data_IF_039207354839
#
_entry.id   IF_039207354839
#
_cell.length_a   1.000
_cell.length_b   1.000
_cell.length_c   1.000
_cell.angle_alpha   90.00
_cell.angle_beta   90.00
_cell.angle_gamma   90.00
#
_symmetry.space_group_name_H-M   'P 1'
#
loop_
_entity.id
_entity.type
_entity.pdbx_description
1 polymer ?
#
# COMPACT_ATOMS: atom_id res chain seq x y z
N UNK A 1 -23.84 -15.61 -38.60
CA UNK A 1 -22.58 -16.71 -37.76
C UNK A 1 -21.49 -15.82 -37.48
N UNK A 2 -20.42 -15.61 -37.21
CA UNK A 2 -19.38 -15.45 -36.51
C UNK A 2 -18.22 -14.36 -37.60
N UNK A 3 -17.99 -13.47 -35.94
CA UNK A 3 -17.05 -13.21 -35.38
C UNK A 3 -15.69 -12.73 -36.28
N UNK A 4 -15.31 -11.31 -35.26
CA UNK A 4 -13.54 -11.05 -35.49
C UNK A 4 -13.27 -9.82 -35.90
N UNK A 5 -12.53 -9.00 -35.93
CA UNK A 5 -11.07 -8.62 -34.79
C UNK A 5 -11.22 -7.63 -35.26
N UNK A 6 -10.64 -6.68 -33.60
CA UNK A 6 -9.92 -5.57 -33.50
C UNK A 6 -8.81 -5.33 -34.52
N UNK A 7 -8.39 -3.71 -34.38
CA UNK A 7 -7.48 -3.51 -34.68
C UNK A 7 -6.76 -2.04 -34.58
N UNK A 8 -6.53 -1.48 -33.79
CA UNK A 8 -5.51 -0.34 -33.40
C UNK A 8 -6.36 0.82 -33.53
N UNK A 9 -5.98 1.73 -32.61
CA UNK A 9 -5.68 3.79 -32.66
C UNK A 9 -5.08 3.93 -31.47
N UNK A 10 -3.74 4.04 -31.73
CA UNK A 10 -2.66 4.40 -31.47
C UNK A 10 -2.93 5.97 -31.65
N UNK A 11 -3.62 6.94 -31.16
CA UNK A 11 -3.43 8.12 -31.14
C UNK A 11 -2.23 9.19 -30.73
N UNK A 12 -0.98 8.91 -31.19
CA UNK A 12 0.10 9.90 -31.02
C UNK A 12 -0.45 11.45 -31.58
N UNK A 13 -0.31 11.92 -30.09
CA UNK A 13 -0.34 13.78 -30.67
C UNK A 13 0.84 14.42 -30.58
N UNK A 14 1.32 14.59 -31.77
CA UNK A 14 2.40 14.99 -31.94
C UNK A 14 2.51 16.83 -31.20
N UNK A 15 3.46 16.85 -30.60
CA UNK A 15 3.79 18.36 -29.53
C UNK A 15 4.81 19.39 -30.86
N UNK A 16 4.14 20.33 -30.98
CA UNK A 16 4.97 21.22 -32.10
C UNK A 16 6.26 22.21 -31.48
N UNK A 17 7.91 21.79 -31.34
CA UNK A 17 8.49 22.49 -30.69
C UNK A 17 8.56 23.75 -31.69
N UNK A 18 8.46 24.77 -30.50
CA UNK A 18 9.15 26.28 -31.28
C UNK A 18 10.58 26.09 -30.29
N UNK A 19 11.52 27.15 -31.15
CA UNK A 19 12.90 26.64 -30.78
C UNK A 19 13.38 27.95 -30.25
N UNK A 20 13.57 28.49 -29.08
CA UNK A 20 14.15 29.60 -28.52
C UNK A 20 15.56 29.02 -27.59
N UNK A 21 16.65 29.62 -27.80
CA UNK A 21 17.86 29.11 -27.51
C UNK A 21 17.92 30.68 -26.05
N UNK A 22 17.84 29.97 -25.10
CA UNK A 22 18.66 30.89 -23.70
C UNK A 22 18.04 30.95 -22.66
N UNK A 23 18.86 29.70 -21.60
CA UNK A 23 18.97 30.17 -20.20
C UNK A 23 19.10 28.43 -19.59
N UNK A 24 20.31 28.56 -19.01
CA UNK A 24 20.39 27.15 -17.93
C UNK A 24 19.67 26.99 -16.58
N UNK A 25 18.77 26.26 -17.05
CA UNK A 25 17.75 25.82 -15.87
C UNK A 25 18.38 24.78 -15.37
N UNK A 26 19.57 24.73 -14.46
CA UNK A 26 19.77 23.56 -13.58
C UNK A 26 18.69 22.69 -13.30
N UNK A 27 18.19 21.25 -13.53
CA UNK A 27 17.27 20.26 -13.58
C UNK A 27 17.06 20.60 -11.97
N UNK A 28 15.32 21.01 -11.94
CA UNK A 28 14.81 20.71 -10.78
C UNK A 28 14.89 19.52 -10.24
N UNK A 29 15.21 19.68 -9.07
CA UNK A 29 15.34 18.54 -7.62
C UNK A 29 14.49 17.48 -8.04
N UNK A 30 14.33 16.26 -8.18
CA UNK A 30 13.46 15.52 -9.15
C UNK A 30 12.49 15.45 -8.32
N UNK A 31 10.87 15.50 -8.97
CA UNK A 31 10.22 14.82 -8.86
C UNK A 31 10.05 13.55 -8.92
N UNK A 32 10.17 12.74 -7.86
CA UNK A 32 9.86 11.26 -8.34
C UNK A 32 8.52 11.25 -7.79
N UNK A 33 7.66 10.87 -9.05
CA UNK A 33 6.49 10.01 -9.44
C UNK A 33 7.01 8.94 -8.73
N UNK A 34 6.39 7.99 -7.70
CA UNK A 34 5.99 6.73 -7.07
C UNK A 34 4.65 6.64 -7.53
N UNK A 35 5.16 5.87 -8.63
CA UNK A 35 3.53 4.81 -9.04
C UNK A 35 2.97 3.73 -8.05
N UNK A 36 1.81 3.58 -7.54
CA UNK A 36 1.43 2.79 -7.07
C UNK A 36 0.69 1.75 -7.97
N UNK A 37 0.88 0.70 -7.87
CA UNK A 37 0.26 -0.91 -8.65
C UNK A 37 -0.89 -1.61 -7.83
N UNK A 38 -2.44 -1.26 -7.30
CA UNK A 38 -3.26 -2.31 -7.16
C UNK A 38 -2.99 -3.62 -8.52
N UNK A 39 -2.76 -4.96 -7.94
CA UNK A 39 -2.98 -6.24 -9.41
C UNK A 39 -4.60 -6.76 -8.62
N UNK A 40 -5.81 -6.44 -9.40
CA UNK A 40 -6.38 -7.06 -9.80
C UNK A 40 -7.11 -7.97 -9.92
N UNK A 41 -7.39 -9.65 -9.20
CA UNK A 41 -7.33 -10.80 -9.58
C UNK A 41 -8.70 -11.18 -10.19
N UNK A 42 -8.61 -12.24 -10.35
CA UNK A 42 -10.32 -12.56 -11.69
C UNK A 42 -11.52 -12.78 -10.03
N UNK A 43 -11.12 -12.97 -8.60
CA UNK A 43 -12.29 -13.14 -7.88
C UNK A 43 -12.27 -11.89 -6.52
N UNK A 44 -10.95 -11.15 -7.50
CA UNK A 44 -11.52 -9.80 -6.84
C UNK A 44 -13.07 -8.91 -6.41
N UNK A 45 -13.23 -8.74 -5.05
CA UNK A 45 -14.63 -8.21 -4.52
C UNK A 45 -15.56 -9.75 -4.73
N UNK A 46 -14.81 -10.35 -5.10
CA UNK A 46 -15.90 -12.04 -4.89
C UNK A 46 -15.68 -12.69 -3.23
N UNK A 47 -17.05 -13.56 -3.11
CA UNK A 47 -16.40 -14.49 -1.88
C UNK A 47 -15.47 -15.12 -1.83
N UNK A 48 -14.48 -15.61 -2.68
CA UNK A 48 -13.38 -15.93 -2.89
C UNK A 48 -12.07 -15.41 -2.41
N UNK A 49 -12.30 -13.97 -2.88
CA UNK A 49 -11.32 -12.66 -2.37
C UNK A 49 -11.92 -11.65 -2.41
N UNK A 50 -12.63 -11.39 -1.13
CA UNK A 50 -13.39 -9.97 -1.01
C UNK A 50 -12.80 -8.87 -0.85
N UNK A 51 -11.15 -9.04 -0.34
CA UNK A 51 -10.17 -7.96 -0.33
C UNK A 51 -9.48 -7.62 -1.30
N UNK A 52 -9.32 -8.08 -2.54
CA UNK A 52 -8.24 -7.55 -3.30
C UNK A 52 -7.39 -8.33 -3.17
N UNK A 53 -6.72 -9.55 -2.37
CA UNK A 53 -5.38 -9.66 -1.65
C UNK A 53 -4.59 -10.46 -2.77
N UNK A 54 -5.14 -11.11 -3.36
CA UNK A 54 -4.79 -13.08 -4.45
C UNK A 54 -3.57 -12.43 -5.12
N UNK A 55 -4.13 -10.70 -6.00
CA UNK A 55 -4.01 -10.36 -7.11
C UNK A 55 -2.46 -9.83 -6.98
N UNK A 56 -2.53 -8.91 -5.52
CA UNK A 56 -0.59 -8.10 -5.37
C UNK A 56 -0.51 -9.49 -4.60
N UNK A 57 -0.42 -10.36 -3.70
CA UNK A 57 0.25 -11.47 -3.37
C UNK A 57 0.65 -12.25 -4.37
N UNK A 58 0.01 -12.73 -5.40
CA UNK A 58 0.54 -13.37 -6.97
C UNK A 58 1.90 -12.99 -7.37
N UNK A 59 1.48 -11.53 -7.73
CA UNK A 59 2.48 -10.47 -8.09
C UNK A 59 3.94 -10.02 -7.57
N UNK A 60 3.38 -10.21 -6.40
CA UNK A 60 4.32 -10.24 -5.22
C UNK A 60 5.13 -11.62 -5.24
N UNK A 61 4.81 -13.07 -5.39
CA UNK A 61 5.86 -14.27 -5.07
C UNK A 61 6.34 -14.41 -6.85
N UNK A 62 5.40 -13.35 -8.03
CA UNK A 62 6.55 -13.78 -9.03
C UNK A 62 7.08 -12.90 -9.22
N UNK A 63 7.14 -11.88 -8.80
CA UNK A 63 8.47 -11.22 -8.79
C UNK A 63 9.56 -11.53 -7.89
N UNK A 64 9.38 -12.25 -6.86
CA UNK A 64 10.15 -13.02 -5.89
C UNK A 64 11.15 -13.80 -6.72
N UNK A 65 10.32 -14.50 -7.91
CA UNK A 65 11.31 -15.38 -8.53
C UNK A 65 12.06 -14.54 -9.39
N UNK A 66 11.54 -13.56 -9.88
CA UNK A 66 12.68 -12.73 -11.05
C UNK A 66 14.04 -11.38 -10.43
N UNK A 67 13.50 -10.99 -9.05
CA UNK A 67 14.22 -10.39 -8.13
C UNK A 67 14.62 -10.87 -7.14
N UNK A 68 15.82 -11.18 -7.01
CA UNK A 68 16.44 -11.87 -5.53
C UNK A 68 15.84 -10.97 -4.42
N UNK A 69 16.56 -9.79 -4.45
CA UNK A 69 16.45 -9.23 -3.13
C UNK A 69 14.50 -8.62 -2.93
N UNK A 70 13.89 -9.57 -3.54
CA UNK A 70 11.97 -9.20 -2.67
C UNK A 70 12.21 -10.35 -1.79
N UNK A 71 11.83 -9.85 -0.52
CA UNK A 71 11.95 -11.02 0.79
C UNK A 71 10.34 -10.65 0.76
N UNK A 72 9.43 -11.93 1.16
CA UNK A 72 8.15 -11.92 1.20
C UNK A 72 7.99 -11.68 2.66
N UNK A 73 8.65 -11.77 4.00
CA UNK A 73 8.84 -12.24 5.12
C UNK A 73 7.56 -11.20 5.82
N UNK A 74 8.11 -10.02 5.85
CA UNK A 74 7.10 -8.91 6.25
C UNK A 74 5.62 -8.68 5.74
N UNK A 75 5.49 -9.04 4.35
CA UNK A 75 4.26 -9.16 3.41
C UNK A 75 3.30 -10.13 4.36
N UNK A 76 4.04 -11.84 4.34
CA UNK A 76 3.01 -12.37 4.83
C UNK A 76 2.71 -12.61 6.31
N UNK A 77 3.97 -11.57 7.02
CA UNK A 77 3.43 -11.02 8.65
C UNK A 77 2.53 -10.02 8.91
N UNK A 78 2.46 -9.76 7.99
CA UNK A 78 1.47 -8.22 7.78
C UNK A 78 -0.22 -8.69 7.36
N UNK A 79 -0.22 -9.56 6.54
CA UNK A 79 -1.12 -9.78 6.05
C UNK A 79 -1.90 -11.33 7.15
N UNK A 80 -0.87 -11.87 7.75
CA UNK A 80 -1.09 -12.33 8.91
C UNK A 80 -2.07 -11.98 10.30
N UNK A 81 -1.06 -10.58 10.48
CA UNK A 81 -2.03 -9.44 11.78
C UNK A 81 -2.91 -8.50 11.49
N UNK A 82 -2.93 -7.97 10.44
CA UNK A 82 -3.66 -6.78 9.96
C UNK A 82 -4.93 -7.15 9.09
N UNK A 83 -5.30 -8.36 9.12
CA UNK A 83 -6.65 -9.15 8.73
C UNK A 83 -7.04 -10.04 9.40
N UNK A 84 -8.52 -10.55 9.34
CA UNK A 84 -8.72 -11.56 9.66
C UNK A 84 -8.55 -12.49 8.30
N UNK A 85 -8.63 -13.61 8.86
CA UNK A 85 -8.48 -14.80 7.98
C UNK A 85 -9.61 -15.56 7.34
N UNK A 86 -11.04 -15.20 8.45
CA UNK A 86 -12.52 -15.58 7.57
C UNK A 86 -12.71 -14.94 6.74
N UNK A 87 -12.73 -15.13 5.53
CA UNK A 87 -13.03 -14.79 3.85
C UNK A 87 -14.61 -14.54 4.18
N UNK A 88 -14.98 -16.08 4.49
CA UNK A 88 -16.53 -16.15 4.53
C UNK A 88 -17.49 -14.71 5.34
N UNK A 89 -16.91 -14.76 6.38
CA UNK A 89 -17.03 -13.04 7.10
C UNK A 89 -17.15 -12.22 6.35
N UNK A 90 -15.77 -11.45 5.86
CA UNK A 90 -16.07 -10.92 4.89
C UNK A 90 -16.71 -10.65 3.64
N UNK A 91 -17.06 -11.86 3.28
CA UNK A 91 -18.12 -12.23 1.64
C UNK A 91 -19.73 -11.61 2.28
N UNK A 92 -19.71 -12.22 3.72
CA UNK A 92 -21.01 -11.93 4.19
C UNK A 92 -21.33 -10.45 4.90
N UNK A 93 -20.26 -9.80 4.98
CA UNK A 93 -20.45 -8.59 4.86
C UNK A 93 -20.51 -7.39 3.69
N UNK A 94 -19.73 -7.75 2.60
CA UNK A 94 -19.89 -7.22 1.16
C UNK A 94 -21.30 -7.21 0.52
N UNK A 95 -22.38 -8.94 1.23
CA UNK A 95 -23.57 -9.26 0.38
C UNK A 95 -24.17 -8.12 1.28
N UNK A 96 -24.09 -7.83 2.76
CA UNK A 96 -25.05 -6.87 3.56
C UNK A 96 -24.02 -5.48 2.85
N UNK A 97 -23.79 -5.25 1.73
CA UNK A 97 -23.47 -4.24 1.22
C UNK A 97 -22.25 -3.29 1.83
N UNK A 98 -21.41 -3.46 2.93
CA UNK A 98 -20.36 -3.45 3.22
C UNK A 98 -19.69 -3.30 1.57
N UNK A 99 -19.15 -1.91 1.40
CA UNK A 99 -17.67 -2.06 0.52
C UNK A 99 -17.11 -2.05 1.21
N UNK A 100 -15.31 -2.61 0.20
CA UNK A 100 -14.37 -2.90 0.72
C UNK A 100 -13.60 -2.19 -1.05
N UNK A 101 -12.28 -0.98 -0.26
CA UNK A 101 -11.56 -0.47 -0.89
C UNK A 101 -10.06 -1.24 -0.83
N UNK A 102 -9.42 -1.63 -2.13
CA UNK A 102 -7.76 -1.53 -2.09
C UNK A 102 -7.14 -1.83 -0.82
N UNK A 103 -7.00 -3.13 -0.34
CA UNK A 103 -6.48 -3.48 0.88
C UNK A 103 -4.83 -3.63 1.09
N UNK A 104 -4.49 -3.94 -0.17
CA UNK A 104 -2.62 -3.68 -0.70
C UNK A 104 -2.33 -3.18 -1.87
N UNK A 105 -1.17 -2.81 -1.52
CA UNK A 105 -1.21 -1.53 -2.69
C UNK A 105 0.77 -1.72 -3.16
N UNK A 106 1.41 -2.26 -4.28
CA UNK A 106 2.95 -2.59 -4.67
C UNK A 106 3.00 -0.61 -4.81
N UNK A 107 4.45 -0.40 -4.38
CA UNK A 107 5.08 0.71 -5.04
C UNK A 107 6.39 0.29 -5.75
N UNK A 108 6.73 -0.33 -6.77
CA UNK A 108 8.01 -0.29 -7.29
C UNK A 108 8.92 0.95 -7.02
N UNK A 109 10.09 0.29 -6.45
CA UNK A 109 11.20 1.76 -6.57
C UNK A 109 12.09 1.06 -6.96
N UNK A 110 12.75 2.23 -8.24
CA UNK A 110 14.01 2.39 -8.85
C UNK A 110 14.74 3.56 -8.26
N UNK A 111 16.16 3.18 -7.12
CA UNK A 111 17.00 3.92 -6.37
C UNK A 111 17.75 4.72 -7.41
N UNK A 112 17.58 6.11 -7.57
CA UNK A 112 18.73 6.79 -8.03
C UNK A 112 20.11 6.36 -8.19
N UNK A 113 20.59 5.55 -7.27
CA UNK A 113 22.04 5.93 -7.00
C UNK A 113 22.58 4.35 -7.21
N UNK A 114 21.54 3.05 -6.92
CA UNK A 114 21.92 1.84 -7.38
C UNK A 114 21.75 0.95 -8.16
N UNK A 115 21.91 -0.37 -8.98
CA UNK A 115 21.59 -1.45 -9.10
C UNK A 115 20.64 -2.01 -8.28
N UNK A 116 19.42 -1.85 -8.36
CA UNK A 116 18.51 -3.06 -7.75
C UNK A 116 16.76 -2.22 -7.61
N UNK A 117 15.89 -3.14 -8.61
CA UNK A 117 14.65 -3.07 -8.21
C UNK A 117 14.10 -3.72 -6.71
N UNK A 118 13.54 -2.77 -6.30
CA UNK A 118 12.97 -2.67 -4.78
C UNK A 118 11.46 -2.69 -4.95
N UNK A 119 10.74 -3.39 -3.56
CA UNK A 119 9.31 -2.95 -4.14
C UNK A 119 8.66 -2.46 -2.67
N UNK A 120 7.80 -1.57 -2.77
CA UNK A 120 6.98 -1.27 -1.02
C UNK A 120 5.88 -1.63 -1.02
N UNK A 121 5.18 -2.14 -0.37
CA UNK A 121 4.06 -2.94 0.59
C UNK A 121 3.44 -2.23 1.41
N UNK A 122 2.26 -1.46 0.79
CA UNK A 122 1.40 -0.49 1.92
C UNK A 122 -0.17 -1.65 2.22
N UNK A 123 -0.16 -1.41 3.15
CA UNK A 123 -1.07 -1.97 3.39
C UNK A 123 -2.38 -1.60 4.63
N UNK A 124 -3.55 -1.28 3.68
CA UNK A 124 -4.73 -0.72 4.19
C UNK A 124 -5.68 -1.70 5.10
N UNK A 125 -5.34 -1.82 6.52
CA UNK A 125 -6.20 -3.19 7.44
C UNK A 125 -7.31 -2.80 7.55
N UNK A 126 -8.42 -3.93 7.90
CA UNK A 126 -9.39 -4.41 7.72
C UNK A 126 -9.97 -5.81 8.07
N UNK A 127 -10.68 -5.42 9.46
CA UNK A 127 -11.20 -6.19 10.47
C UNK A 127 -12.26 -6.30 10.65
N UNK A 128 -13.25 -7.28 10.39
CA UNK A 128 -14.34 -8.18 10.51
C UNK A 128 -14.79 -6.96 11.59
N UNK A 129 -16.09 -6.65 11.48
CA UNK A 129 -16.97 -5.60 12.46
C UNK A 129 -16.61 -4.40 12.06
N UNK A 130 -15.35 -3.81 11.30
CA UNK A 130 -14.97 -2.73 11.31
C UNK A 130 -16.04 -2.41 10.41
N UNK A 131 -16.55 -0.76 10.34
CA UNK A 131 -17.10 0.07 9.45
C UNK A 131 -16.63 0.77 8.57
N UNK A 132 -16.83 1.36 7.37
CA UNK A 132 -15.97 2.19 6.79
C UNK A 132 -15.72 3.31 7.32
N UNK A 133 -16.13 3.69 8.66
CA UNK A 133 -16.15 5.00 9.35
C UNK A 133 -15.45 4.17 10.68
N UNK A 134 -15.32 3.21 10.91
CA UNK A 134 -14.48 2.59 12.17
C UNK A 134 -12.98 2.42 11.65
N UNK A 135 -12.26 3.31 12.01
CA UNK A 135 -10.81 3.53 12.23
C UNK A 135 -10.19 2.28 11.98
N UNK A 136 -10.13 1.64 11.09
CA UNK A 136 -8.61 0.83 10.94
C UNK A 136 -8.82 -0.33 12.15
N UNK A 137 -7.44 -0.82 12.18
CA UNK A 137 -6.82 -1.32 13.22
C UNK A 137 -6.86 -0.46 14.77
N UNK A 138 -7.24 -0.33 16.25
CA UNK A 138 -7.18 0.10 17.08
C UNK A 138 -5.01 0.24 17.48
N UNK A 139 -5.11 0.88 17.70
CA UNK A 139 -3.63 1.57 18.11
C UNK A 139 -2.76 0.40 19.09
N UNK A 140 -3.41 -0.79 19.57
CA UNK A 140 -2.93 -1.76 20.33
C UNK A 140 -2.77 -2.58 19.47
N UNK A 141 -3.59 -2.61 18.58
CA UNK A 141 -3.68 -4.23 17.17
C UNK A 141 -2.00 -3.99 16.11
N UNK A 142 -2.13 -2.24 15.94
CA UNK A 142 -0.89 -2.05 15.41
C UNK A 142 0.21 -2.39 16.10
N UNK A 143 0.47 -2.19 17.29
CA UNK A 143 1.43 -2.07 18.28
C UNK A 143 1.89 -3.83 18.97
N UNK A 144 0.85 -4.99 18.71
CA UNK A 144 0.53 -6.10 18.92
C UNK A 144 1.60 -7.26 17.67
N UNK A 145 0.75 -6.05 16.48
CA UNK A 145 1.95 -6.61 15.05
C UNK A 145 3.30 -6.16 14.83
N UNK A 146 3.39 -5.23 15.41
CA UNK A 146 4.99 -4.42 14.68
C UNK A 146 5.86 -5.27 16.28
N UNK A 147 5.54 -5.32 17.42
CA UNK A 147 5.74 -5.88 18.03
C UNK A 147 6.69 -7.25 18.27
N UNK A 148 5.60 -8.10 17.54
CA UNK A 148 6.04 -8.82 16.95
C UNK A 148 7.77 -9.53 15.66
N UNK A 149 7.49 -8.56 15.36
CA UNK A 149 9.17 -7.97 13.98
C UNK A 149 9.89 -7.75 15.21
N UNK A 150 9.87 -6.58 16.16
CA UNK A 150 10.76 -6.07 17.04
C UNK A 150 10.34 -5.86 18.29
N UNK A 151 10.72 -6.81 19.28
CA UNK A 151 10.24 -6.56 20.70
C UNK A 151 10.57 -5.78 21.32
N UNK A 152 11.94 -5.67 21.17
CA UNK A 152 12.92 -4.96 22.12
C UNK A 152 13.02 -3.29 20.90
N UNK A 153 12.42 -2.75 20.20
CA UNK A 153 13.01 -1.86 19.69
C UNK A 153 12.23 -0.45 20.32
N UNK A 154 12.65 0.28 20.62
CA UNK A 154 13.35 1.80 21.43
C UNK A 154 12.22 2.55 20.66
N UNK A 155 12.58 2.75 18.85
CA UNK A 155 11.76 3.54 18.22
C UNK A 155 10.13 3.53 18.23
N UNK A 156 10.01 2.03 17.94
CA UNK A 156 7.93 1.52 18.14
C UNK A 156 7.83 1.62 19.44
N UNK A 157 8.62 1.65 20.58
CA UNK A 157 8.20 2.25 21.83
C UNK A 157 8.09 3.88 21.88
N UNK A 158 8.39 4.48 21.58
CA UNK A 158 8.97 6.15 21.64
C UNK A 158 8.02 6.32 20.83
N UNK A 159 7.88 5.99 19.63
CA UNK A 159 6.38 6.42 19.10
C UNK A 159 4.81 5.75 19.30
N UNK A 160 4.62 5.15 19.91
CA UNK A 160 3.32 4.42 20.58
C UNK A 160 3.36 5.04 21.99
N UNK A 161 4.53 5.26 22.63
CA UNK A 161 4.06 6.50 23.92
C UNK A 161 3.61 7.49 23.54
N UNK A 162 4.34 8.26 22.20
CA UNK A 162 3.89 9.28 22.02
C UNK A 162 2.60 9.36 21.47
N UNK A 163 2.37 8.33 20.72
CA UNK A 163 0.50 8.07 20.07
C UNK A 163 -0.15 8.42 21.26
N UNK A 164 0.02 7.68 22.35
CA UNK A 164 -1.16 7.43 23.64
C UNK A 164 -0.97 8.22 24.17
N UNK A 165 -0.04 9.21 24.73
CA UNK A 165 0.49 10.08 25.56
C UNK A 165 0.51 11.29 25.58
N UNK A 166 0.65 11.77 24.08
CA UNK A 166 1.09 13.34 24.06
C UNK A 166 0.29 13.55 23.67
N UNK A 167 -1.08 15.17 23.52
CA UNK A 167 -1.91 15.68 22.90
C UNK A 167 -1.50 15.54 21.55
N UNK A 168 -0.33 15.77 21.01
CA UNK A 168 0.37 16.40 19.50
C UNK A 168 -0.46 14.64 18.42
N UNK A 169 0.62 13.71 19.81
CA UNK A 169 -0.31 12.75 18.98
C UNK A 169 -1.25 11.68 18.97
N UNK A 170 -2.17 12.14 19.79
CA UNK A 170 -3.19 12.00 19.83
C UNK A 170 -4.14 12.54 18.55
N UNK A 171 -3.65 13.56 18.40
CA UNK A 171 -4.40 14.75 16.95
C UNK A 171 -3.96 13.41 16.22
N UNK A 172 -3.45 12.82 15.78
CA UNK A 172 -2.56 11.97 14.43
C UNK A 172 -3.68 10.56 14.57
N UNK A 173 -3.45 10.55 15.97
CA UNK A 173 -4.90 9.20 15.64
C UNK A 173 -6.67 9.43 14.98
N UNK A 174 -6.89 10.47 15.12
CA UNK A 174 -7.88 11.20 14.81
C UNK A 174 -7.88 12.78 14.17
N UNK A 175 -7.80 12.26 12.66
CA UNK A 175 -7.56 13.15 12.03
C UNK A 175 -8.77 14.11 11.47
N UNK A 176 -9.57 14.06 12.58
CA UNK A 176 -11.22 14.78 12.41
C UNK A 176 -10.82 16.58 11.73
N UNK A 177 -9.73 16.64 11.62
CA UNK A 177 -9.52 18.25 11.55
C UNK A 177 -8.19 17.59 10.65
N UNK A 178 -7.63 16.79 9.57
CA UNK A 178 -6.86 16.23 9.16
C UNK A 178 -7.01 15.78 7.68
N UNK A 179 -8.60 16.20 7.25
CA UNK A 179 -9.07 14.55 6.45
C UNK A 179 -8.50 14.62 5.17
N UNK A 180 -6.84 14.64 4.19
CA UNK A 180 -7.00 14.72 3.04
C UNK A 180 -5.23 14.26 3.62
N UNK A 181 -4.47 13.74 4.46
CA UNK A 181 -2.90 13.43 4.01
C UNK A 181 -2.21 12.22 4.60
N UNK A 182 -2.77 11.31 5.60
CA UNK A 182 -1.87 10.17 5.78
C UNK A 182 -2.79 9.15 5.64
N UNK A 183 -2.73 8.50 4.57
CA UNK A 183 -2.28 6.95 4.00
C UNK A 183 -1.36 5.99 4.19
N UNK A 184 -0.50 7.07 4.59
CA UNK A 184 0.64 6.29 4.62
C UNK A 184 1.34 6.08 5.90
N UNK A 185 2.50 5.06 6.21
CA UNK A 185 2.87 4.86 7.57
C UNK A 185 4.69 4.31 6.55
N UNK A 186 4.65 5.60 5.75
CA UNK A 186 5.84 5.13 5.47
C UNK A 186 7.13 5.47 5.91
N UNK A 187 7.25 6.84 7.19
CA UNK A 187 8.30 6.93 7.94
C UNK A 187 8.87 5.86 8.38
N UNK A 188 8.05 4.69 9.18
CA UNK A 188 8.48 3.89 10.26
C UNK A 188 9.19 2.94 10.06
N UNK A 189 8.95 2.26 8.77
CA UNK A 189 9.39 0.77 8.50
C UNK A 189 11.06 0.87 8.01
N UNK A 190 11.85 2.51 7.41
CA UNK A 190 12.61 2.75 6.73
C UNK A 190 13.98 2.89 8.29
N UNK A 191 13.28 2.97 9.43
CA UNK A 191 14.04 3.23 10.76
C UNK A 191 13.94 1.79 11.76
N UNK A 192 13.11 0.64 11.37
CA UNK A 192 13.24 -0.40 12.04
C UNK A 192 13.93 -1.18 11.47
N UNK A 193 14.64 -1.52 10.17
CA UNK A 193 15.50 -1.91 9.24
C UNK A 193 17.15 -1.63 9.36
N UNK A 194 17.45 -0.67 10.42
CA UNK A 194 18.73 -0.38 10.33
C UNK A 194 18.92 -0.59 11.94
#
# INVERSE_FOLDING_TARGET
MAVGRNGSLYSATKAHRSSTPGSGTRPRAGLKSVSRIEAIGPYAGRPLDPLNQAGSLELLHRLQEVVPTVHLTYTKHFLATLFDYDRGKYAREAANGVRFTSTVFLAPKWPWRGSGFNIKTYFLPRMIGGTVNTKGLTLAQWEGSLKQIGPANEARQAMFDFLANDPEGQCILFPSKLSHRISSLESIINHISR
#
